data_IF_542301308837
#
_entry.id   IF_542301308837
#
_cell.length_a   1.000
_cell.length_b   1.000
_cell.length_c   1.000
_cell.angle_alpha   90.00
_cell.angle_beta   90.00
_cell.angle_gamma   90.00
#
_symmetry.space_group_name_H-M   'P 1'
#
loop_
_entity.id
_entity.type
_entity.pdbx_description
1 polymer ?
#
# COMPACT_ATOMS: atom_id res chain seq x y z
N UNK A 1 28.35 99.59 -25.98
CA UNK A 1 28.72 98.54 -26.09
C UNK A 1 27.38 97.54 -27.19
N UNK A 2 27.62 98.00 -28.40
CA UNK A 2 26.43 97.51 -29.41
C UNK A 2 25.92 95.75 -29.10
N UNK A 3 24.75 95.33 -28.23
CA UNK A 3 24.34 94.51 -28.51
C UNK A 3 23.54 93.84 -29.67
N UNK A 4 24.33 93.62 -30.72
CA UNK A 4 23.93 93.27 -31.71
C UNK A 4 23.25 91.68 -30.94
N UNK A 5 21.73 91.48 -30.99
CA UNK A 5 21.45 90.19 -30.56
C UNK A 5 21.76 89.52 -31.62
N UNK A 6 21.87 87.96 -31.98
CA UNK A 6 21.96 87.43 -33.12
C UNK A 6 20.64 86.72 -33.06
N UNK A 7 19.81 87.88 -33.74
CA UNK A 7 18.15 87.23 -34.02
C UNK A 7 18.14 85.81 -35.12
N UNK A 8 19.95 85.77 -35.67
CA UNK A 8 19.55 84.42 -36.55
C UNK A 8 19.95 83.29 -35.66
N UNK A 9 20.58 83.37 -34.90
CA UNK A 9 20.89 82.79 -33.87
C UNK A 9 20.02 81.97 -32.90
N UNK A 10 19.12 83.06 -31.77
CA UNK A 10 18.03 82.48 -32.10
C UNK A 10 16.82 82.14 -32.26
N UNK A 11 16.35 82.37 -33.80
CA UNK A 11 15.80 81.86 -34.94
C UNK A 11 16.25 80.33 -34.91
N UNK A 12 17.20 80.34 -35.17
CA UNK A 12 18.22 78.96 -35.85
C UNK A 12 17.87 77.70 -34.73
N UNK A 13 17.90 78.46 -33.00
CA UNK A 13 17.67 77.71 -31.99
C UNK A 13 16.11 77.01 -31.76
N UNK A 14 15.34 77.86 -32.01
CA UNK A 14 13.73 77.77 -31.79
C UNK A 14 13.37 76.61 -33.49
N UNK A 15 13.88 77.23 -34.24
CA UNK A 15 13.67 75.84 -35.74
C UNK A 15 14.10 74.56 -34.96
N UNK A 16 15.28 74.33 -34.83
CA UNK A 16 15.81 73.38 -34.47
C UNK A 16 15.20 72.66 -33.86
N UNK A 17 14.60 73.20 -32.12
CA UNK A 17 13.59 72.58 -30.98
C UNK A 17 12.51 72.62 -31.61
N UNK A 18 11.58 72.86 -32.96
CA UNK A 18 10.51 72.75 -33.56
C UNK A 18 10.95 71.18 -34.25
N UNK A 19 11.84 70.90 -34.79
CA UNK A 19 12.59 69.93 -35.76
C UNK A 19 12.73 69.07 -34.73
N UNK A 20 13.39 69.15 -34.33
CA UNK A 20 13.20 68.16 -32.67
C UNK A 20 12.59 67.73 -32.54
N UNK A 21 11.19 68.22 -32.05
CA UNK A 21 10.11 67.86 -31.61
C UNK A 21 8.93 66.70 -32.46
N UNK A 22 9.10 67.82 -33.56
CA UNK A 22 8.62 67.08 -34.70
C UNK A 22 9.09 65.67 -35.08
N UNK A 23 10.44 65.73 -35.34
CA UNK A 23 11.40 64.08 -34.87
C UNK A 23 10.99 63.35 -34.00
N UNK A 24 11.28 63.69 -32.88
CA UNK A 24 10.80 63.29 -31.33
C UNK A 24 9.09 62.78 -31.98
N UNK A 25 8.06 63.37 -32.18
CA UNK A 25 6.61 62.64 -32.08
C UNK A 25 6.89 61.68 -33.29
N UNK A 26 7.25 62.03 -34.66
CA UNK A 26 7.39 61.32 -35.66
C UNK A 26 8.17 60.06 -34.94
N UNK A 27 9.33 59.95 -34.68
CA UNK A 27 9.87 58.90 -33.60
C UNK A 27 9.33 58.09 -32.70
N UNK A 28 8.75 58.46 -32.07
CA UNK A 28 7.56 58.27 -30.47
C UNK A 28 6.37 57.17 -31.28
N UNK A 29 5.60 57.85 -32.40
CA UNK A 29 4.61 57.07 -33.83
C UNK A 29 5.02 56.00 -34.45
N UNK A 30 6.37 55.90 -34.82
CA UNK A 30 7.08 54.95 -36.23
C UNK A 30 8.06 53.87 -34.76
N UNK A 31 8.81 54.13 -33.70
CA UNK A 31 9.41 53.14 -33.24
C UNK A 31 9.38 52.49 -31.95
N UNK A 32 7.71 53.27 -31.47
CA UNK A 32 7.23 53.10 -30.13
C UNK A 32 6.19 52.15 -30.26
N UNK A 33 6.77 51.07 -30.95
CA UNK A 33 5.45 49.53 -30.88
C UNK A 33 4.17 49.70 -31.07
N UNK A 34 3.85 50.17 -32.11
CA UNK A 34 2.56 50.18 -32.89
C UNK A 34 2.69 49.54 -34.28
N UNK A 35 2.90 48.68 -34.60
CA UNK A 35 2.62 47.47 -35.57
C UNK A 35 1.65 47.55 -35.87
N UNK A 36 1.39 47.37 -36.83
CA UNK A 36 -0.16 46.78 -37.61
C UNK A 36 -0.71 45.59 -36.42
N UNK A 37 -1.89 46.36 -36.10
CA UNK A 37 -2.73 46.00 -35.00
C UNK A 37 -3.74 45.84 -35.45
N UNK A 38 -4.69 44.22 -35.69
CA UNK A 38 -5.60 43.96 -35.78
C UNK A 38 -6.97 44.18 -35.05
N UNK A 39 -8.07 44.48 -34.96
CA UNK A 39 -8.85 44.68 -33.74
C UNK A 39 -10.13 43.49 -33.99
N UNK A 40 -10.06 42.82 -32.58
CA UNK A 40 -11.06 41.75 -32.74
C UNK A 40 -12.16 41.86 -31.23
N UNK A 41 -13.15 41.95 -31.45
CA UNK A 41 -13.93 41.71 -30.50
C UNK A 41 -14.81 40.87 -29.81
N UNK A 42 -14.18 40.35 -28.57
CA UNK A 42 -15.06 39.28 -27.53
C UNK A 42 -15.59 39.75 -26.90
N UNK A 43 -16.95 38.94 -26.47
CA UNK A 43 -18.20 38.45 -25.81
C UNK A 43 -17.75 37.28 -24.84
N UNK A 44 -17.99 38.37 -23.85
CA UNK A 44 -17.61 37.30 -22.07
C UNK A 44 -19.39 37.38 -21.57
N UNK A 45 -19.56 36.10 -21.31
CA UNK A 45 -21.41 35.52 -21.15
C UNK A 45 -21.17 35.66 -19.34
N UNK A 46 -19.95 36.22 -18.57
CA UNK A 46 -19.60 35.40 -17.68
C UNK A 46 -19.30 37.11 -16.99
N UNK A 47 -19.35 37.68 -16.16
CA UNK A 47 -18.97 38.99 -15.17
C UNK A 47 -17.13 38.55 -15.23
N UNK A 48 -16.99 39.73 -16.06
CA UNK A 48 -15.21 39.86 -16.09
C UNK A 48 -14.39 40.82 -15.00
N UNK A 49 -15.19 40.43 -13.72
CA UNK A 49 -14.26 40.82 -12.90
C UNK A 49 -12.97 41.59 -12.47
N UNK A 50 -12.34 42.75 -12.43
CA UNK A 50 -11.96 43.63 -12.68
C UNK A 50 -10.81 43.56 -14.02
N UNK A 51 -11.53 43.25 -15.12
CA UNK A 51 -10.38 43.56 -16.34
C UNK A 51 -10.71 45.38 -16.87
N UNK A 52 -9.85 45.58 -17.37
CA UNK A 52 -9.52 47.45 -17.22
C UNK A 52 -8.99 47.77 -18.88
N UNK A 53 -9.40 48.62 -19.44
CA UNK A 53 -8.86 48.96 -20.70
C UNK A 53 -7.11 48.81 -20.45
N UNK A 54 -6.31 48.87 -20.87
CA UNK A 54 -5.04 48.34 -21.52
C UNK A 54 -4.67 46.69 -20.77
N UNK A 55 -5.57 46.31 -20.59
CA UNK A 55 -5.03 45.43 -19.48
C UNK A 55 -4.62 44.16 -21.13
N UNK A 56 -3.25 43.38 -20.54
CA UNK A 56 -2.75 42.37 -22.05
C UNK A 56 -3.75 41.42 -22.09
N UNK A 57 -2.93 41.47 -23.71
CA UNK A 57 -3.47 40.14 -24.34
C UNK A 57 -2.76 39.02 -24.61
N UNK A 58 -2.60 37.97 -24.30
CA UNK A 58 -1.41 36.78 -24.50
C UNK A 58 -2.37 36.02 -25.25
N UNK A 59 -1.29 34.96 -25.97
CA UNK A 59 -1.46 34.28 -27.00
C UNK A 59 -0.69 33.34 -26.36
N UNK A 60 -1.11 32.00 -26.03
CA UNK A 60 -0.38 30.60 -25.42
C UNK A 60 0.42 31.06 -23.96
N UNK A 61 -0.06 32.00 -23.47
CA UNK A 61 0.79 32.73 -22.24
C UNK A 61 1.88 33.49 -23.06
N UNK A 62 2.06 34.13 -24.11
CA UNK A 62 2.87 35.11 -25.23
C UNK A 62 2.20 36.63 -25.11
N UNK A 63 2.41 37.90 -24.42
CA UNK A 63 1.93 39.06 -24.72
C UNK A 63 1.76 39.70 -26.31
N UNK A 64 0.62 39.40 -26.51
CA UNK A 64 0.59 39.73 -28.38
C UNK A 64 -0.41 41.22 -28.46
N UNK A 65 -0.87 41.62 -27.37
CA UNK A 65 -2.13 42.79 -27.39
C UNK A 65 -2.42 43.12 -26.02
N UNK A 66 -3.26 43.57 -26.34
CA UNK A 66 -4.06 44.62 -25.09
C UNK A 66 -5.08 45.05 -25.68
N UNK A 67 -6.36 45.48 -24.53
CA UNK A 67 -7.95 45.88 -24.26
C UNK A 67 -7.47 47.02 -24.25
N UNK A 68 -8.45 47.68 -25.72
CA UNK A 68 -8.59 49.29 -26.28
C UNK A 68 -10.14 49.66 -25.79
N UNK A 69 -10.99 48.68 -25.55
CA UNK A 69 -12.20 49.08 -25.10
C UNK A 69 -13.01 47.53 -24.14
N UNK A 70 -13.76 48.41 -23.29
CA UNK A 70 -15.16 47.74 -22.81
C UNK A 70 -15.92 48.41 -22.08
N UNK A 71 -17.33 47.88 -22.81
CA UNK A 71 -18.50 47.98 -23.25
C UNK A 71 -19.36 46.85 -22.64
N UNK A 72 -20.62 47.24 -21.59
CA UNK A 72 -21.85 46.61 -21.46
C UNK A 72 -22.54 46.65 -22.31
N UNK A 73 -23.16 45.11 -22.94
CA UNK A 73 -24.47 45.03 -23.58
C UNK A 73 -25.47 45.30 -23.54
N UNK A 74 -25.96 46.34 -24.22
CA UNK A 74 -27.41 46.94 -24.07
C UNK A 74 -28.68 46.43 -23.97
N UNK A 75 -28.69 45.10 -24.60
CA UNK A 75 -29.57 44.45 -24.49
C UNK A 75 -29.34 43.23 -23.33
N UNK A 76 -27.97 43.06 -23.34
CA UNK A 76 -27.84 41.79 -22.30
C UNK A 76 -27.18 42.61 -21.62
N UNK A 77 -27.63 42.90 -20.00
CA UNK A 77 -26.51 43.46 -18.93
C UNK A 77 -25.25 43.04 -18.48
N UNK A 78 -25.75 41.07 -18.58
CA UNK A 78 -24.81 40.46 -18.04
C UNK A 78 -23.91 39.87 -19.16
N UNK A 79 -23.31 41.10 -19.76
CA UNK A 79 -22.57 40.54 -21.21
C UNK A 79 -22.02 41.35 -21.30
N UNK A 80 -20.44 41.71 -21.28
CA UNK A 80 -19.22 42.42 -21.64
C UNK A 80 -18.53 41.97 -23.11
N UNK A 81 -18.82 43.21 -23.80
CA UNK A 81 -18.12 43.07 -24.85
C UNK A 81 -16.68 43.83 -24.88
N UNK A 82 -15.64 42.74 -24.65
CA UNK A 82 -14.30 43.39 -25.40
C UNK A 82 -13.29 44.03 -26.48
N UNK A 83 -13.26 44.79 -26.71
CA UNK A 83 -12.31 45.13 -27.93
C UNK A 83 -10.86 45.33 -27.66
N UNK A 84 -10.22 44.32 -28.44
CA UNK A 84 -8.58 44.13 -28.30
C UNK A 84 -8.12 44.45 -29.35
N UNK A 85 -6.95 44.47 -29.34
CA UNK A 85 -5.83 45.00 -30.38
C UNK A 85 -4.63 44.20 -30.50
N UNK A 86 -4.49 43.60 -31.57
CA UNK A 86 -3.61 41.99 -31.59
C UNK A 86 -2.84 42.32 -32.62
N UNK A 87 -1.43 42.18 -32.16
CA UNK A 87 -0.10 42.46 -33.58
C UNK A 87 -0.53 41.53 -34.79
N UNK A 88 -0.83 41.80 -36.00
CA UNK A 88 -1.18 41.26 -37.15
C UNK A 88 -0.56 39.83 -37.84
N UNK A 89 0.54 39.16 -37.09
CA UNK A 89 1.44 38.20 -36.90
C UNK A 89 1.08 37.12 -36.08
N UNK A 90 -0.32 37.61 -35.57
CA UNK A 90 -0.95 36.65 -34.33
C UNK A 90 -2.13 35.32 -34.67
N UNK A 91 -1.44 34.13 -35.14
CA UNK A 91 -2.44 33.57 -35.27
C UNK A 91 -3.48 33.49 -34.76
N UNK A 92 -4.62 34.04 -34.93
CA UNK A 92 -5.70 33.82 -34.18
C UNK A 92 -6.87 33.59 -35.51
N UNK A 93 -7.31 32.31 -35.06
CA UNK A 93 -8.05 31.70 -35.90
C UNK A 93 -9.72 31.55 -35.24
N UNK A 94 -10.91 30.73 -35.91
CA UNK A 94 -12.58 30.73 -35.79
C UNK A 94 -12.69 30.13 -34.52
N UNK A 95 -11.38 29.07 -34.61
CA UNK A 95 -11.35 27.99 -33.27
C UNK A 95 -10.15 28.40 -31.72
N UNK A 96 -9.91 29.67 -31.93
CA UNK A 96 -8.64 30.55 -31.14
C UNK A 96 -10.21 30.54 -29.84
N UNK A 97 -9.62 29.45 -28.71
CA UNK A 97 -10.59 29.82 -27.34
C UNK A 97 -10.29 31.28 -26.62
N UNK A 98 -11.01 31.59 -25.66
CA UNK A 98 -10.74 32.90 -25.52
C UNK A 98 -11.14 32.71 -23.87
N UNK A 99 -10.17 32.97 -22.63
CA UNK A 99 -10.33 33.02 -21.32
C UNK A 99 -9.44 34.13 -20.51
N UNK A 100 -9.99 34.01 -19.75
CA UNK A 100 -8.99 34.89 -18.81
C UNK A 100 -8.38 34.42 -17.81
N UNK A 101 -7.09 35.08 -17.93
CA UNK A 101 -6.00 34.65 -16.65
C UNK A 101 -5.60 35.48 -15.38
N UNK A 102 -4.99 35.22 -14.63
CA UNK A 102 -4.60 36.11 -13.96
C UNK A 102 -3.31 36.41 -13.34
N UNK A 103 -2.68 37.01 -13.73
CA UNK A 103 -1.12 37.50 -13.46
C UNK A 103 -0.37 37.64 -12.47
N UNK A 104 0.59 37.16 -11.71
CA UNK A 104 1.08 38.01 -10.55
C UNK A 104 0.80 37.61 -9.55
N UNK A 105 1.17 38.08 -8.15
CA UNK A 105 0.67 38.10 -6.50
C UNK A 105 -0.29 38.63 -6.13
N UNK A 106 -1.10 39.54 -7.45
CA UNK A 106 -1.86 40.55 -7.00
C UNK A 106 -3.50 40.35 -8.01
N UNK A 107 -3.05 39.35 -8.93
CA UNK A 107 -3.96 38.83 -9.50
C UNK A 107 -4.43 39.45 -10.71
N UNK A 108 -4.13 40.54 -11.60
CA UNK A 108 -4.37 41.81 -12.16
C UNK A 108 -5.42 40.08 -13.42
N UNK A 109 -6.61 40.69 -14.13
CA UNK A 109 -6.94 39.68 -15.20
C UNK A 109 -6.28 40.54 -16.26
N UNK A 110 -5.87 39.38 -17.12
CA UNK A 110 -5.32 39.30 -18.52
C UNK A 110 -6.66 38.00 -19.28
N UNK A 111 -6.64 39.02 -20.49
CA UNK A 111 -7.02 37.94 -21.76
C UNK A 111 -6.20 37.01 -21.81
N UNK A 112 -6.80 35.79 -22.18
CA UNK A 112 -5.78 34.18 -22.72
C UNK A 112 -6.47 34.13 -24.15
N UNK A 113 -6.02 34.16 -24.74
CA UNK A 113 -5.95 33.32 -26.32
C UNK A 113 -5.38 32.23 -26.29
N UNK A 114 -6.33 30.56 -26.51
CA UNK A 114 -5.19 30.06 -26.86
C UNK A 114 -5.65 29.28 -28.36
N UNK A 115 -4.79 28.95 -28.89
CA UNK A 115 -5.14 28.68 -30.68
C UNK A 115 -5.68 27.51 -30.50
N UNK A 116 -6.25 26.96 -31.73
CA UNK A 116 -6.94 26.14 -31.67
C UNK A 116 -6.07 24.57 -32.18
N UNK A 117 -6.77 23.54 -32.11
CA UNK A 117 -5.80 22.29 -32.75
C UNK A 117 -6.02 21.80 -34.29
N UNK A 118 -6.79 22.55 -34.81
CA UNK A 118 -7.32 22.58 -36.38
C UNK A 118 -6.61 23.63 -37.54
N UNK A 119 -5.02 23.69 -38.27
CA UNK A 119 -4.69 24.56 -38.59
C UNK A 119 -5.54 25.20 -39.52
N UNK A 120 -6.05 24.58 -40.37
CA UNK A 120 -7.31 25.08 -41.48
C UNK A 120 -8.03 25.92 -41.44
N UNK A 121 -8.51 26.25 -39.94
CA UNK A 121 -9.62 26.77 -39.32
C UNK A 121 -8.91 28.40 -39.88
N UNK A 122 -10.63 28.89 -41.00
CA UNK A 122 -10.49 30.29 -41.72
C UNK A 122 -10.42 31.25 -40.27
N UNK A 123 -9.43 32.76 -40.64
CA UNK A 123 -8.99 33.56 -39.77
C UNK A 123 -10.46 34.25 -39.04
N UNK A 124 -10.44 34.54 -38.01
CA UNK A 124 -11.58 34.93 -37.30
C UNK A 124 -12.28 35.92 -38.07
N UNK A 125 -13.27 36.39 -38.47
CA UNK A 125 -14.05 37.50 -39.07
C UNK A 125 -15.19 37.67 -37.83
N UNK A 126 -15.68 37.01 -37.02
CA UNK A 126 -16.73 37.30 -36.15
C UNK A 126 -16.42 37.40 -35.10
N UNK A 127 -17.50 37.98 -33.69
CA UNK A 127 -16.99 37.64 -32.26
C UNK A 127 -16.23 36.46 -31.81
N UNK A 128 -15.49 36.65 -31.31
CA UNK A 128 -15.19 35.18 -30.72
C UNK A 128 -15.71 34.94 -29.12
N UNK A 129 -15.89 33.92 -28.56
CA UNK A 129 -17.15 33.84 -27.60
C UNK A 129 -16.03 33.24 -26.38
N UNK A 130 -16.25 33.68 -25.54
CA UNK A 130 -15.56 33.15 -24.24
C UNK A 130 -15.94 31.95 -23.59
N UNK A 131 -14.97 31.05 -23.25
CA UNK A 131 -15.67 29.88 -22.63
C UNK A 131 -16.38 29.98 -21.41
N UNK A 132 -17.61 28.84 -21.13
CA UNK A 132 -18.16 28.97 -19.30
C UNK A 132 -17.09 29.06 -18.60
N UNK A 133 -17.41 30.23 -17.75
CA UNK A 133 -16.40 30.13 -16.39
C UNK A 133 -14.67 30.93 -16.45
N UNK A 134 -14.98 31.06 -17.93
CA UNK A 134 -13.26 32.08 -17.97
C UNK A 134 -13.09 33.14 -17.58
N UNK A 135 -14.23 33.71 -17.19
CA UNK A 135 -14.34 34.45 -15.81
C UNK A 135 -14.19 34.61 -14.76
N UNK A 136 -13.79 33.89 -14.06
CA UNK A 136 -13.54 32.88 -12.75
C UNK A 136 -11.99 32.45 -11.95
N UNK A 137 -11.87 33.52 -11.20
CA UNK A 137 -10.76 33.06 -10.21
C UNK A 137 -10.58 31.73 -9.61
N UNK A 138 -9.52 31.07 -9.65
CA UNK A 138 -8.84 29.75 -8.97
C UNK A 138 -10.02 29.83 -7.19
N UNK A 139 -9.37 31.03 -6.92
CA UNK A 139 -9.73 31.38 -5.56
C UNK A 139 -11.33 31.60 -5.65
N UNK A 140 -11.74 31.81 -6.36
CA UNK A 140 -13.73 31.70 -6.35
C UNK A 140 -14.49 30.60 -6.81
N UNK A 141 -13.40 29.83 -7.57
CA UNK A 141 -13.93 28.53 -7.86
C UNK A 141 -13.66 27.82 -6.93
N UNK A 142 -13.08 27.86 -6.34
CA UNK A 142 -12.69 26.63 -4.43
C UNK A 142 -13.81 27.41 -3.62
N UNK A 143 -13.91 28.87 -3.05
CA UNK A 143 -15.41 29.02 -2.49
C UNK A 143 -16.44 28.93 -2.77
N UNK A 144 -16.73 29.25 -4.05
CA UNK A 144 -18.46 28.16 -4.65
C UNK A 144 -18.09 26.74 -4.31
N UNK A 145 -16.93 25.98 -4.69
CA UNK A 145 -17.16 24.45 -4.69
C UNK A 145 -17.27 24.33 -2.52
N UNK A 146 -16.78 24.78 -1.93
CA UNK A 146 -16.89 24.76 -0.54
C UNK A 146 -18.02 24.91 0.28
N UNK A 147 -18.83 26.22 -0.58
CA UNK A 147 -20.51 26.43 -0.19
C UNK A 147 -21.43 25.11 -0.84
N UNK A 148 -20.81 25.00 -2.05
CA UNK A 148 -21.88 23.13 -2.28
C UNK A 148 -21.34 22.01 -1.31
N UNK A 149 -20.55 22.09 -1.13
CA UNK A 149 -20.32 21.04 0.25
C UNK A 149 -20.91 21.13 1.33
N UNK A 150 -20.87 22.37 1.72
CA UNK A 150 -22.04 23.15 3.00
C UNK A 150 -23.45 22.52 2.54
N UNK A 151 -24.10 23.10 1.40
CA UNK A 151 -25.60 22.84 1.07
C UNK A 151 -25.59 21.17 0.64
N UNK A 152 -24.63 20.47 0.07
CA UNK A 152 -24.63 18.86 -0.08
C UNK A 152 -24.97 18.00 1.68
N UNK A 153 -24.05 18.50 2.53
CA UNK A 153 -24.26 18.52 3.53
C UNK A 153 -25.18 18.80 4.42
N UNK A 154 -25.96 19.89 4.43
CA UNK A 154 -27.13 20.10 4.99
C UNK A 154 -28.18 19.86 4.19
N UNK A 155 -28.22 18.85 3.10
CA UNK A 155 -29.58 18.44 2.43
C UNK A 155 -29.43 17.16 2.53
N UNK A 156 -28.49 16.44 3.05
CA UNK A 156 -28.59 14.81 3.35
C UNK A 156 -28.41 14.42 5.07
N UNK A 157 -29.16 15.30 5.90
CA UNK A 157 -29.69 15.07 7.25
C UNK A 157 -30.67 14.18 7.68
N UNK A 158 -31.62 13.74 6.57
CA UNK A 158 -32.38 12.79 6.95
C UNK A 158 -31.86 11.25 6.74
N UNK A 159 -30.93 10.86 6.24
CA UNK A 159 -30.42 9.87 6.12
C UNK A 159 -29.49 9.42 7.26
N UNK A 160 -29.51 10.30 7.94
CA UNK A 160 -28.10 10.70 8.77
C UNK A 160 -28.54 9.14 10.23
N UNK A 161 -30.00 9.27 10.62
CA UNK A 161 -30.49 8.87 11.71
C UNK A 161 -30.73 7.11 11.45
N UNK A 162 -30.59 6.69 10.16
CA UNK A 162 -30.27 5.36 9.80
C UNK A 162 -29.45 4.46 9.90
N UNK A 163 -28.01 6.11 9.57
CA UNK A 163 -26.59 5.61 10.01
C UNK A 163 -26.40 5.82 11.20
N UNK A 164 -26.58 6.11 12.26
CA UNK A 164 -26.46 5.98 13.62
C UNK A 164 -26.84 4.86 13.99
N UNK A 165 -27.99 3.72 13.69
CA UNK A 165 -27.92 2.89 14.79
C UNK A 165 -27.26 1.77 14.11
N UNK A 166 -26.71 1.78 12.59
CA UNK A 166 -25.68 0.63 11.97
C UNK A 166 -24.99 0.83 12.33
N UNK A 167 -24.13 2.55 12.82
CA UNK A 167 -23.00 2.65 13.60
C UNK A 167 -22.62 1.99 14.93
N UNK A 168 -23.85 1.93 15.48
CA UNK A 168 -23.66 1.45 16.91
C UNK A 168 -23.37 -0.44 16.65
N UNK A 169 -24.51 -0.98 15.78
CA UNK A 169 -24.18 -2.31 15.71
C UNK A 169 -22.77 -2.64 15.02
N UNK A 170 -22.31 -1.67 14.07
CA UNK A 170 -21.04 -1.85 13.59
C UNK A 170 -19.62 -1.53 14.12
N UNK A 171 -20.42 -0.53 15.36
CA UNK A 171 -19.02 0.05 16.52
C UNK A 171 -18.84 -1.80 17.56
N UNK A 172 -19.97 -1.91 17.79
CA UNK A 172 -19.89 -3.19 18.48
C UNK A 172 -19.15 -3.90 17.98
N UNK A 173 -19.38 -4.66 16.79
CA UNK A 173 -18.51 -5.42 15.81
C UNK A 173 -16.74 -5.13 15.97
N UNK A 174 -16.72 -3.95 15.69
CA UNK A 174 -15.19 -3.28 15.59
C UNK A 174 -15.11 -3.69 17.25
N UNK A 175 -15.31 -3.32 17.82
CA UNK A 175 -15.25 -3.33 19.85
C UNK A 175 -14.83 -4.93 19.99
N UNK A 176 -15.42 -6.16 19.56
CA UNK A 176 -15.46 -7.40 19.52
C UNK A 176 -14.11 -8.01 18.78
N UNK A 177 -13.87 -6.67 17.50
CA UNK A 177 -12.41 -7.33 16.95
C UNK A 177 -11.36 -6.48 16.55
N UNK A 178 -11.25 -5.82 18.11
CA UNK A 178 -10.51 -4.85 18.59
C UNK A 178 -8.83 -5.39 18.65
N UNK A 179 -8.82 -6.52 18.88
CA UNK A 179 -7.67 -7.59 18.87
C UNK A 179 -6.76 -7.98 17.53
N UNK A 180 -8.14 -7.79 16.86
CA UNK A 180 -7.28 -8.56 15.34
C UNK A 180 -7.09 -7.16 14.69
N UNK A 181 -7.83 -6.36 14.40
CA UNK A 181 -7.16 -4.92 14.51
C UNK A 181 -5.48 -4.35 15.11
N UNK A 182 -5.44 -5.06 16.15
CA UNK A 182 -3.78 -4.85 16.76
C UNK A 182 -3.36 -5.55 16.09
N UNK A 183 -3.38 -6.83 16.20
CA UNK A 183 -2.99 -7.90 14.62
C UNK A 183 -2.36 -7.75 13.64
N UNK A 184 -3.16 -6.78 13.15
CA UNK A 184 -3.35 -6.75 11.41
C UNK A 184 -2.08 -4.90 11.57
N UNK A 185 -2.02 -4.02 12.10
CA UNK A 185 -1.24 -3.32 12.45
C UNK A 185 0.05 -3.98 12.67
N UNK A 186 0.33 -4.43 13.96
CA UNK A 186 1.36 -5.05 14.15
C UNK A 186 2.20 -5.83 13.23
N UNK A 187 1.11 -6.67 12.74
CA UNK A 187 1.61 -7.08 11.06
C UNK A 187 2.47 -6.28 9.87
N UNK A 188 1.45 -5.18 9.93
CA UNK A 188 1.63 -3.92 9.05
C UNK A 188 3.13 -3.42 9.82
N UNK A 189 3.46 -2.68 10.40
CA UNK A 189 5.23 -2.45 11.46
C UNK A 189 5.68 -3.12 11.64
N UNK A 190 5.29 -4.94 11.65
CA UNK A 190 6.47 -6.22 10.92
C UNK A 190 6.86 -5.92 9.63
N UNK A 191 6.16 -5.65 8.41
CA UNK A 191 6.27 -5.75 7.04
C UNK A 191 6.92 -4.22 6.71
N UNK A 192 6.76 -3.09 7.81
CA UNK A 192 7.67 -2.14 7.26
C UNK A 192 8.99 -1.79 8.05
N UNK A 193 9.44 -2.95 9.26
CA UNK A 193 10.69 -2.63 9.62
C UNK A 193 10.05 -1.81 10.74
N UNK A 194 9.20 -1.40 11.42
CA UNK A 194 8.94 -0.65 12.63
C UNK A 194 8.34 -1.06 13.72
N UNK A 195 8.23 -2.57 13.69
CA UNK A 195 7.57 -3.18 14.95
C UNK A 195 8.64 -3.16 15.60
N UNK A 196 8.16 -3.41 17.09
CA UNK A 196 9.02 -4.50 18.30
C UNK A 196 9.40 -5.27 17.74
N UNK A 197 10.72 -6.17 17.97
CA UNK A 197 11.22 -7.47 17.57
C UNK A 197 10.14 -8.49 18.27
N UNK A 198 9.23 -9.22 17.10
CA UNK A 198 8.10 -10.46 17.54
C UNK A 198 8.99 -11.03 18.67
N UNK A 199 8.19 -10.72 19.59
CA UNK A 199 8.73 -11.77 21.15
C UNK A 199 8.95 -12.66 20.67
N UNK A 200 10.12 -13.23 21.33
CA UNK A 200 11.07 -14.34 21.27
C UNK A 200 10.22 -15.37 21.35
N UNK A 201 9.88 -16.47 20.88
CA UNK A 201 8.80 -17.84 20.82
C UNK A 201 10.03 -18.19 21.94
N UNK A 202 9.36 -18.60 22.82
CA UNK A 202 9.43 -19.84 23.84
C UNK A 202 9.83 -21.28 23.28
N UNK A 203 10.95 -21.63 22.67
CA UNK A 203 10.99 -22.89 21.94
C UNK A 203 11.32 -24.28 23.08
N UNK A 204 10.19 -24.72 22.94
CA UNK A 204 10.41 -26.32 23.56
C UNK A 204 11.05 -27.34 22.78
N UNK A 205 11.55 -28.60 23.36
CA UNK A 205 12.12 -29.83 22.67
C UNK A 205 11.30 -30.94 23.19
N UNK A 206 11.38 -31.86 22.71
CA UNK A 206 11.59 -33.27 23.37
C UNK A 206 13.24 -33.79 23.42
N UNK A 207 12.99 -34.83 24.42
CA UNK A 207 14.12 -35.58 24.84
C UNK A 207 14.58 -37.06 24.26
N UNK A 208 15.59 -37.26 23.69
CA UNK A 208 15.78 -38.63 23.10
C UNK A 208 16.20 -39.73 24.67
N UNK A 209 15.71 -41.06 24.34
CA UNK A 209 15.83 -41.79 25.43
C UNK A 209 17.39 -42.12 25.62
N UNK A 210 17.82 -41.57 26.74
CA UNK A 210 19.46 -41.94 27.19
C UNK A 210 19.75 -43.58 28.21
N UNK A 211 18.65 -43.83 28.46
CA UNK A 211 18.91 -45.29 29.26
C UNK A 211 17.59 -46.06 28.84
N UNK A 212 17.85 -47.37 28.79
CA UNK A 212 16.93 -48.36 28.51
C UNK A 212 17.51 -49.27 29.89
N UNK A 213 17.87 -49.27 30.74
CA UNK A 213 17.90 -49.89 31.77
C UNK A 213 19.04 -51.06 31.48
N UNK A 214 19.36 -51.91 33.08
CA UNK A 214 20.32 -53.00 32.81
C UNK A 214 20.53 -53.52 32.04
N UNK A 215 19.15 -54.90 31.58
CA UNK A 215 19.02 -55.94 30.59
C UNK A 215 19.63 -55.41 29.42
N UNK A 216 20.34 -57.14 28.77
CA UNK A 216 20.93 -57.17 27.98
C UNK A 216 20.01 -57.02 26.70
N UNK A 217 20.72 -56.03 26.11
CA UNK A 217 19.83 -55.62 24.87
C UNK A 217 20.40 -55.99 23.59
N UNK A 218 19.75 -56.81 22.85
CA UNK A 218 19.11 -57.52 21.38
C UNK A 218 19.84 -56.32 20.64
N UNK A 219 20.33 -56.61 19.40
CA UNK A 219 20.93 -56.03 18.53
C UNK A 219 20.11 -54.99 17.71
N UNK A 220 19.89 -54.13 17.32
CA UNK A 220 19.08 -53.44 16.41
C UNK A 220 19.19 -54.62 15.15
N UNK A 221 17.94 -55.17 14.42
CA UNK A 221 17.85 -55.70 12.95
C UNK A 221 18.40 -54.09 11.96
N UNK A 222 19.73 -54.68 11.16
CA UNK A 222 20.23 -53.94 10.55
C UNK A 222 20.00 -54.85 9.03
N UNK A 223 20.52 -53.79 7.52
CA UNK A 223 20.08 -52.38 7.63
C UNK A 223 18.20 -51.99 7.81
N UNK A 224 18.46 -50.91 8.57
CA UNK A 224 17.03 -50.32 8.56
C UNK A 224 16.83 -48.97 8.25
N UNK A 225 15.93 -48.45 7.88
CA UNK A 225 15.96 -47.09 7.72
C UNK A 225 14.42 -46.14 8.30
N UNK A 226 14.61 -45.05 8.46
CA UNK A 226 13.70 -44.31 9.16
C UNK A 226 13.42 -43.50 8.58
N UNK A 227 12.27 -43.38 8.08
CA UNK A 227 11.72 -42.35 7.35
C UNK A 227 11.10 -41.00 8.00
N UNK A 228 10.50 -40.05 7.72
CA UNK A 228 10.08 -38.86 8.47
C UNK A 228 8.66 -39.36 8.54
N UNK A 229 7.98 -39.18 10.03
CA UNK A 229 6.76 -39.67 10.17
C UNK A 229 5.51 -39.39 9.32
N UNK A 230 4.84 -39.95 8.62
CA UNK A 230 3.26 -39.26 7.95
C UNK A 230 2.77 -39.16 9.35
N UNK A 231 1.97 -37.45 8.69
CA UNK A 231 0.65 -37.40 9.87
C UNK A 231 -0.09 -36.12 9.01
N UNK A 232 -1.27 -36.25 9.38
CA UNK A 232 -2.17 -35.43 8.98
C UNK A 232 -2.39 -33.67 8.87
N UNK A 233 -2.31 -32.84 8.22
CA UNK A 233 -2.03 -31.69 8.31
C UNK A 233 -2.05 -30.91 9.51
N UNK A 234 -2.93 -30.77 10.03
CA UNK A 234 -2.86 -30.39 11.79
C UNK A 234 -1.95 -30.66 12.50
N UNK A 235 -1.22 -31.66 12.76
CA UNK A 235 0.10 -32.75 13.36
C UNK A 235 1.19 -31.85 12.66
N UNK A 236 1.17 -31.38 11.03
CA UNK A 236 2.24 -30.96 10.26
C UNK A 236 2.72 -29.44 10.90
N UNK A 237 2.96 -28.96 12.25
CA UNK A 237 3.07 -28.01 13.11
C UNK A 237 4.27 -27.58 13.68
N UNK A 238 4.12 -26.97 14.53
CA UNK A 238 5.06 -26.21 15.29
C UNK A 238 4.33 -26.00 16.75
N UNK A 239 3.24 -25.53 16.86
CA UNK A 239 2.55 -25.24 17.63
C UNK A 239 2.28 -26.76 18.65
N UNK A 240 1.53 -25.93 19.91
CA UNK A 240 0.71 -27.00 20.64
C UNK A 240 -0.86 -26.99 20.22
N UNK A 241 -0.94 -28.53 20.12
CA UNK A 241 -2.26 -28.83 19.79
C UNK A 241 -3.46 -28.82 21.00
N UNK A 242 -4.63 -28.40 21.05
CA UNK A 242 -5.70 -29.10 21.98
C UNK A 242 -6.57 -29.54 21.46
N UNK A 243 -7.52 -29.96 21.91
CA UNK A 243 -8.33 -31.04 22.16
C UNK A 243 -9.38 -30.62 23.04
N UNK A 244 -10.97 -29.69 22.81
CA UNK A 244 -11.13 -29.14 21.29
C UNK A 244 -9.98 -28.04 21.28
N UNK A 245 -10.19 -27.98 19.95
CA UNK A 245 -9.33 -26.78 19.13
C UNK A 245 -10.31 -25.24 19.92
N UNK A 246 -9.00 -25.13 21.02
CA UNK A 246 -9.57 -23.38 21.74
C UNK A 246 -7.99 -22.86 21.80
N UNK A 247 -8.15 -21.74 21.36
CA UNK A 247 -6.81 -20.45 21.81
C UNK A 247 -6.67 -20.64 23.16
N UNK A 248 -5.85 -21.16 23.39
CA UNK A 248 -5.34 -21.74 24.70
C UNK A 248 -4.33 -19.86 25.22
N UNK A 249 -4.39 -19.17 26.53
CA UNK A 249 -4.10 -18.22 27.11
C UNK A 249 -3.03 -18.47 27.49
N UNK A 250 -1.49 -18.08 26.81
CA UNK A 250 -0.09 -18.21 27.26
C UNK A 250 0.22 -19.45 26.24
N UNK A 251 -0.19 -20.11 25.59
CA UNK A 251 0.63 -20.80 24.56
C UNK A 251 0.87 -19.88 22.74
N UNK A 252 0.44 -18.63 22.72
CA UNK A 252 0.77 -17.80 22.00
C UNK A 252 2.18 -17.57 21.27
N UNK A 253 2.81 -17.01 22.48
CA UNK A 253 4.52 -17.13 22.49
C UNK A 253 5.69 -18.35 22.55
N UNK A 254 4.86 -19.30 22.33
CA UNK A 254 5.50 -20.82 22.48
C UNK A 254 5.46 -22.03 21.69
N UNK A 255 6.35 -22.26 21.40
CA UNK A 255 6.48 -23.26 19.92
C UNK A 255 7.59 -24.69 20.08
N UNK A 256 7.28 -25.67 19.98
CA UNK A 256 8.40 -26.92 19.88
C UNK A 256 9.47 -26.24 18.21
N UNK A 257 10.64 -27.24 18.87
CA UNK A 257 11.70 -26.54 18.43
C UNK A 257 11.82 -26.71 16.55
N UNK A 258 10.88 -27.89 16.01
CA UNK A 258 10.83 -28.20 14.96
C UNK A 258 8.87 -28.78 14.18
N UNK A 259 8.93 -29.48 13.27
CA UNK A 259 7.55 -29.54 13.02
C UNK A 259 7.33 -31.17 13.94
N UNK A 260 6.29 -31.20 14.54
CA UNK A 260 6.19 -32.43 15.27
C UNK A 260 6.84 -33.83 14.70
N UNK A 261 6.09 -34.14 13.23
CA UNK A 261 6.97 -35.35 12.30
C UNK A 261 8.41 -35.05 12.57
N UNK A 262 9.17 -34.12 11.93
CA UNK A 262 10.58 -33.91 11.80
C UNK A 262 11.31 -34.10 13.65
N UNK A 263 10.99 -33.48 14.34
CA UNK A 263 11.10 -33.25 15.92
C UNK A 263 11.14 -35.05 16.39
N UNK A 264 10.00 -34.97 16.52
CA UNK A 264 9.93 -37.00 16.35
C UNK A 264 10.58 -37.96 15.89
N UNK A 265 11.05 -37.22 14.51
CA UNK A 265 11.93 -38.40 13.59
C UNK A 265 13.29 -38.22 14.34
N UNK A 266 13.70 -36.92 14.85
CA UNK A 266 15.08 -36.69 15.22
C UNK A 266 15.41 -37.40 16.68
N UNK A 267 13.99 -37.47 17.32
CA UNK A 267 14.35 -37.56 18.83
C UNK A 267 14.28 -39.42 18.76
N UNK A 268 13.95 -39.54 18.22
CA UNK A 268 13.65 -41.63 17.78
C UNK A 268 14.84 -41.91 17.28
N UNK A 269 15.40 -41.53 16.04
CA UNK A 269 16.40 -41.54 15.32
C UNK A 269 17.87 -41.49 16.56
N UNK A 270 17.87 -40.66 17.53
CA UNK A 270 18.78 -40.25 18.22
C UNK A 270 18.32 -41.35 19.49
N UNK A 271 17.62 -41.76 19.66
CA UNK A 271 17.38 -43.01 20.96
C UNK A 271 18.03 -43.75 20.34
N UNK A 272 17.43 -44.45 18.78
CA UNK A 272 18.08 -46.03 18.72
C UNK A 272 20.12 -45.58 18.45
N UNK A 273 20.14 -44.63 18.10
CA UNK A 273 22.09 -44.47 18.25
C UNK A 273 22.27 -44.40 19.69
N UNK A 274 21.32 -43.96 20.80
CA UNK A 274 21.79 -44.18 22.21
C UNK A 274 21.31 -45.50 22.67
N UNK A 275 21.05 -46.36 22.13
CA UNK A 275 20.63 -48.15 22.21
C UNK A 275 21.71 -48.77 21.73
N UNK A 276 22.13 -48.71 20.03
CA UNK A 276 23.18 -49.57 19.56
C UNK A 276 23.46 -48.40 18.22
N UNK A 277 24.29 -47.57 18.75
CA UNK A 277 24.75 -47.04 17.88
C UNK A 277 25.74 -47.65 16.11
N UNK A 278 25.95 -48.80 16.39
CA UNK A 278 26.32 -49.29 15.35
C UNK A 278 25.55 -49.98 14.41
N UNK A 279 23.97 -50.35 14.74
CA UNK A 279 23.41 -50.93 13.97
C UNK A 279 21.54 -49.63 14.10
N UNK A 280 21.88 -48.47 14.23
CA UNK A 280 20.85 -47.73 14.04
C UNK A 280 20.33 -47.35 12.90
N UNK A 281 19.10 -47.16 12.98
CA UNK A 281 18.30 -46.80 11.86
C UNK A 281 19.24 -45.43 10.90
N UNK A 282 19.49 -45.71 9.20
CA UNK A 282 19.62 -44.88 8.86
C UNK A 282 18.57 -44.12 8.07
N UNK A 283 18.38 -42.42 8.14
CA UNK A 283 17.54 -41.61 7.49
C UNK A 283 17.25 -41.84 6.11
N UNK A 284 16.36 -41.96 5.42
CA UNK A 284 15.80 -42.26 4.15
C UNK A 284 16.83 -41.78 2.94
N UNK A 285 17.32 -40.87 3.20
CA UNK A 285 18.33 -39.78 2.39
C UNK A 285 19.78 -40.57 2.28
N UNK A 286 20.11 -41.30 2.72
CA UNK A 286 21.18 -42.34 3.42
C UNK A 286 21.69 -43.65 1.85
N UNK A 287 21.00 -43.36 1.32
CA UNK A 287 21.13 -44.55 -0.38
C UNK A 287 21.24 -45.79 0.28
N UNK A 288 21.02 -46.23 1.40
CA UNK A 288 21.22 -47.31 1.72
C UNK A 288 20.43 -48.74 0.74
N UNK A 289 20.77 -49.21 0.20
CA UNK A 289 19.55 -50.18 -0.60
C UNK A 289 19.20 -51.33 -0.20
N UNK A 290 18.11 -52.32 -0.02
CA UNK A 290 17.78 -53.57 0.42
C UNK A 290 17.21 -53.21 2.01
N UNK A 291 17.59 -52.43 2.76
CA UNK A 291 16.95 -52.07 3.91
C UNK A 291 15.13 -52.35 4.24
N UNK A 292 15.22 -52.77 5.43
CA UNK A 292 14.11 -52.66 6.24
C UNK A 292 13.46 -51.24 5.96
N UNK A 293 12.09 -51.03 6.26
CA UNK A 293 11.95 -49.67 6.78
C UNK A 293 11.22 -49.02 7.72
N UNK A 294 11.44 -48.59 8.91
CA UNK A 294 10.07 -48.38 9.59
C UNK A 294 9.58 -46.85 9.44
N UNK A 295 8.75 -47.35 9.32
CA UNK A 295 7.45 -46.20 8.64
C UNK A 295 6.72 -45.29 10.26
N UNK A 296 6.58 -44.86 10.32
CA UNK A 296 5.82 -43.77 11.42
C UNK A 296 4.57 -42.98 10.99
N UNK A 297 3.04 -43.52 12.10
CA UNK A 297 2.13 -42.82 11.28
C UNK A 297 2.16 -41.71 12.72
N UNK A 298 2.18 -40.55 12.57
CA UNK A 298 1.57 -39.56 13.66
C UNK A 298 0.49 -39.45 14.06
N UNK A 299 -0.84 -39.80 14.79
CA UNK A 299 -2.29 -40.17 14.77
C UNK A 299 -2.73 -39.26 16.11
N UNK A 300 -1.39 -38.89 17.17
CA UNK A 300 -2.35 -37.91 18.07
C UNK A 300 -0.91 -37.05 18.70
N UNK A 301 -1.01 -35.92 18.67
CA UNK A 301 0.03 -35.21 19.46
C UNK A 301 -0.44 -33.74 20.01
N UNK A 302 -1.35 -34.03 21.03
CA UNK A 302 -2.54 -32.78 21.87
C UNK A 302 -2.56 -33.11 22.93
N UNK A 303 -3.19 -31.54 24.01
CA UNK A 303 -3.65 -31.33 25.21
C UNK A 303 -4.81 -31.75 25.14
N UNK A 304 -5.66 -32.87 25.69
CA UNK A 304 -6.86 -32.75 26.04
C UNK A 304 -7.56 -32.13 26.83
N UNK A 305 -8.39 -31.53 27.14
CA UNK A 305 -8.70 -30.15 27.89
C UNK A 305 -9.80 -31.37 29.13
N UNK A 306 -9.50 -30.47 30.27
CA UNK A 306 -10.55 -31.95 31.26
C UNK A 306 -10.76 -31.24 32.43
N UNK A 307 -11.36 -32.12 33.57
CA UNK A 307 -10.98 -31.72 34.80
C UNK A 307 -9.18 -31.79 35.72
N UNK A 308 -8.59 -32.63 34.47
CA UNK A 308 -6.62 -32.67 34.67
C UNK A 308 -6.76 -32.44 33.31
N UNK A 309 -6.00 -31.55 32.55
CA UNK A 309 -5.66 -31.53 31.14
C UNK A 309 -4.28 -32.35 30.90
N UNK A 310 -4.10 -33.24 29.84
CA UNK A 310 -3.36 -34.83 29.74
C UNK A 310 -2.58 -34.67 28.30
N UNK A 311 -1.54 -34.39 27.96
CA UNK A 311 -0.73 -34.69 26.94
C UNK A 311 -0.67 -35.84 26.71
N UNK A 312 -1.25 -36.38 25.08
CA UNK A 312 -1.44 -36.97 24.33
C UNK A 312 -0.10 -37.50 23.16
N UNK A 313 0.49 -38.63 22.96
CA UNK A 313 1.24 -38.80 22.17
C UNK A 313 0.34 -40.10 21.83
N UNK A 314 0.38 -41.04 20.50
CA UNK A 314 -0.17 -42.28 19.52
C UNK A 314 0.26 -41.82 18.35
N UNK A 315 1.08 -42.98 17.90
CA UNK A 315 1.56 -43.45 16.24
C UNK A 315 1.61 -44.66 16.48
N UNK A 316 1.22 -45.28 15.11
CA UNK A 316 1.44 -46.86 14.74
C UNK A 316 2.94 -46.77 13.91
N UNK A 317 3.53 -47.68 14.24
CA UNK A 317 4.81 -48.33 13.71
C UNK A 317 4.90 -49.59 12.93
N UNK A 318 5.40 -49.72 12.03
CA UNK A 318 5.28 -50.43 10.97
C UNK A 318 6.54 -50.85 10.37
N UNK A 319 7.35 -51.93 10.09
CA UNK A 319 8.83 -52.67 9.69
C UNK A 319 8.25 -53.29 8.15
N UNK A 320 8.31 -52.51 7.42
CA UNK A 320 8.10 -53.06 6.16
C UNK A 320 9.52 -53.54 5.43
N UNK A 321 9.65 -54.32 4.65
CA UNK A 321 10.68 -55.20 3.97
C UNK A 321 10.81 -54.27 2.64
N UNK A 322 11.89 -55.06 2.07
CA UNK A 322 12.48 -54.31 0.36
C UNK A 322 11.09 -54.47 -0.41
N UNK A 323 10.56 -55.46 -0.16
CA UNK A 323 9.30 -55.69 -1.24
C UNK A 323 8.31 -54.61 -1.30
N UNK A 324 7.88 -53.80 0.42
CA UNK A 324 7.33 -53.18 0.34
C UNK A 324 5.47 -53.85 1.00
N UNK A 325 6.05 -55.09 1.51
CA UNK A 325 5.25 -56.14 2.39
C UNK A 325 5.44 -55.87 4.09
N UNK A 326 4.55 -55.87 4.52
CA UNK A 326 4.61 -55.26 6.48
C UNK A 326 4.93 -56.37 6.96
N UNK A 327 5.92 -57.00 8.05
CA UNK A 327 6.27 -57.49 8.39
C UNK A 327 5.80 -57.89 9.99
N UNK A 328 6.07 -56.75 10.49
CA UNK A 328 5.31 -56.28 11.44
C UNK A 328 4.69 -54.66 12.02
N UNK A 329 3.31 -54.52 12.51
CA UNK A 329 2.79 -53.82 13.18
C UNK A 329 2.86 -53.31 14.44
N UNK A 330 2.61 -52.03 14.72
CA UNK A 330 2.25 -51.97 16.23
C UNK A 330 1.59 -50.23 16.59
N UNK A 331 0.47 -50.35 17.71
CA UNK A 331 -0.33 -49.15 17.81
C UNK A 331 1.14 -48.33 19.09
N UNK A 332 0.92 -47.85 19.07
CA UNK A 332 1.85 -47.28 20.39
C UNK A 332 1.12 -45.72 20.79
N UNK A 333 0.43 -45.72 21.86
CA UNK A 333 -0.23 -44.61 22.92
C UNK A 333 0.18 -44.39 24.15
N UNK A 334 0.30 -43.41 24.67
CA UNK A 334 0.74 -42.64 25.88
C UNK A 334 0.15 -41.61 26.35
N UNK A 335 -0.65 -41.29 27.85
CA UNK A 335 -1.20 -40.13 28.28
C UNK A 335 -0.51 -40.05 29.48
N UNK A 336 0.06 -38.69 29.11
CA UNK A 336 0.41 -37.96 30.74
C UNK A 336 -0.26 -36.90 31.43
N UNK A 337 -0.75 -37.00 32.88
CA UNK A 337 -1.04 -36.34 33.18
C UNK A 337 -0.56 -34.73 33.70
N UNK A 338 -1.25 -33.55 33.62
CA UNK A 338 -0.55 -32.48 33.95
C UNK A 338 -1.32 -31.92 34.90
N UNK A 339 -0.02 -30.87 35.98
CA UNK A 339 -0.17 -30.93 37.10
C UNK A 339 -1.42 -29.35 36.91
N UNK A 340 -0.94 -28.62 36.11
CA UNK A 340 -0.95 -27.27 35.40
C UNK A 340 -1.05 -26.93 33.71
N UNK A 341 -1.97 -25.86 33.39
CA UNK A 341 -2.06 -26.15 31.92
C UNK A 341 -1.27 -24.65 31.75
N UNK A 342 0.13 -25.08 31.80
CA UNK A 342 1.44 -24.02 31.36
C UNK A 342 1.91 -24.72 30.40
N UNK A 343 2.92 -23.70 29.21
CA UNK A 343 3.71 -24.46 28.76
C UNK A 343 4.97 -25.19 28.98
N UNK A 344 5.58 -24.82 30.17
CA UNK A 344 6.59 -25.69 31.00
C UNK A 344 5.95 -27.28 31.34
N UNK A 345 4.90 -27.05 31.93
CA UNK A 345 4.47 -28.53 32.32
C UNK A 345 3.75 -29.37 30.98
N UNK A 346 3.25 -28.65 30.31
CA UNK A 346 2.95 -29.54 29.31
C UNK A 346 4.08 -29.69 28.43
N UNK A 347 5.13 -29.48 27.62
CA UNK A 347 6.40 -29.96 27.68
C UNK A 347 6.99 -30.71 28.43
N UNK A 348 7.08 -31.03 29.09
CA UNK A 348 7.25 -31.83 30.44
C UNK A 348 6.41 -33.55 30.23
N UNK A 349 4.85 -32.85 30.26
CA UNK A 349 4.38 -34.04 29.96
C UNK A 349 4.78 -34.64 28.50
N UNK A 350 4.54 -34.17 27.71
CA UNK A 350 4.98 -34.54 26.48
C UNK A 350 6.37 -34.90 26.59
N UNK A 351 7.08 -34.55 27.05
CA UNK A 351 8.51 -35.54 27.11
C UNK A 351 8.87 -36.84 27.40
N UNK A 352 7.72 -36.96 28.69
CA UNK A 352 7.76 -38.16 29.57
C UNK A 352 7.02 -39.05 29.26
N UNK A 353 5.53 -38.92 27.55
CA UNK A 353 4.90 -39.51 27.06
C UNK A 353 5.48 -40.44 26.02
N UNK A 354 6.38 -39.04 25.29
CA UNK A 354 7.83 -39.40 24.12
C UNK A 354 8.77 -40.46 24.83
N UNK A 355 9.13 -40.33 25.74
CA UNK A 355 10.12 -41.07 26.30
C UNK A 355 9.96 -42.60 26.59
N UNK A 356 8.40 -42.39 26.86
CA UNK A 356 7.77 -44.09 27.48
C UNK A 356 7.46 -44.70 26.27
N UNK A 357 6.99 -44.05 25.03
CA UNK A 357 6.74 -44.45 23.88
C UNK A 357 7.92 -44.51 23.01
N UNK A 358 9.16 -44.03 22.59
CA UNK A 358 10.45 -43.89 22.35
C UNK A 358 11.24 -45.42 22.90
N UNK A 359 11.25 -45.27 24.31
CA UNK A 359 11.90 -46.72 24.54
C UNK A 359 10.68 -48.06 24.43
N UNK A 360 9.36 -47.96 24.51
CA UNK A 360 9.04 -48.97 24.17
C UNK A 360 9.10 -49.46 22.59
N UNK A 361 8.92 -48.32 21.81
CA UNK A 361 9.15 -48.50 20.07
C UNK A 361 10.84 -49.22 20.18
N UNK A 362 11.97 -48.75 20.60
CA UNK A 362 13.49 -49.02 19.81
C UNK A 362 13.14 -50.66 20.79
N UNK A 363 12.79 -50.90 22.09
CA UNK A 363 13.00 -52.16 22.50
C UNK A 363 11.99 -53.04 21.58
N UNK A 364 10.97 -52.76 20.89
CA UNK A 364 9.75 -53.86 20.18
C UNK A 364 10.67 -53.78 18.87
N UNK A 365 11.22 -53.11 18.28
CA UNK A 365 12.27 -53.22 16.92
C UNK A 365 13.45 -53.86 16.83
N UNK A 366 13.87 -53.89 18.25
CA UNK A 366 15.26 -54.93 19.03
C UNK A 366 14.63 -56.20 18.96
N UNK A 367 13.36 -56.33 18.97
CA UNK A 367 12.62 -57.35 19.40
C UNK A 367 12.47 -58.34 18.57
N UNK A 368 12.66 -57.94 17.35
CA UNK A 368 11.66 -58.41 15.63
C UNK A 368 13.28 -58.42 15.04
N UNK A 369 12.73 -60.52 14.56
CA UNK A 369 13.65 -61.03 13.73
C UNK A 369 13.59 -60.91 12.44
#
# INVERSE_FOLDING_TARGET
MEIRAPYIIVGAFVLSAIVAVFGFVYWLNNVGGIGKRETYQLVFTDPVSGLLVGAGVLFNGIRVGEVTALELVPERPREVRAKIAVAEHTPVHSDTRVGLDFQGLTGVPVIALEGGDDPASPPARGPLVAEKGAGRSMTQAARDALRRVDAVLSENAAPLHSTIDNLSTFAEGLARNTSKLDGIVAGLERMTGGGTPAPRKVVYDLHAVDSFGLQHHAALPAPLIIAEPTAITHLQTQRFLFSPEEENQGFEAVQWSDSLPALVQARLLQSFENYDIAHAPFRADSGVEGASRLLIDLRRFEIVLGTQPRAIISFSAKIVDQNGQVKVAKILDDSEEMTSLTPPEAAAAFDRAFGALARELVMWVAATD
#
